data_IF_445415900641
#
_entry.id   IF_445415900641
#
_cell.length_a   1.000
_cell.length_b   1.000
_cell.length_c   1.000
_cell.angle_alpha   90.00
_cell.angle_beta   90.00
_cell.angle_gamma   90.00
#
_symmetry.space_group_name_H-M   'P 1'
#
loop_
_entity.id
_entity.type
_entity.pdbx_description
1 polymer ?
#
# COMPACT_ATOMS: atom_id res chain seq x y z
N UNK A 1 6.70 -29.70 -13.63
CA UNK A 1 6.37 -29.00 -12.70
C UNK A 1 6.17 -27.61 -13.56
N UNK A 2 5.03 -26.83 -13.48
CA UNK A 2 4.81 -25.67 -13.91
C UNK A 2 5.10 -24.63 -12.96
N UNK A 3 5.84 -23.62 -13.10
CA UNK A 3 5.44 -22.64 -11.93
C UNK A 3 4.35 -22.40 -11.53
N UNK A 4 3.58 -22.67 -10.46
CA UNK A 4 2.46 -21.66 -9.61
C UNK A 4 2.01 -20.19 -9.68
N UNK A 5 0.91 -19.77 -10.46
CA UNK A 5 0.64 -18.39 -10.73
C UNK A 5 0.87 -17.58 -9.92
N UNK A 6 0.71 -16.13 -10.39
CA UNK A 6 0.92 -15.06 -9.44
C UNK A 6 -0.04 -14.92 -9.03
N UNK A 7 -0.71 -14.50 -7.39
CA UNK A 7 -1.77 -13.93 -7.37
C UNK A 7 -1.61 -12.84 -6.78
N UNK A 8 -2.60 -11.65 -7.07
CA UNK A 8 -2.85 -10.28 -7.27
C UNK A 8 -3.74 -9.74 -6.82
N UNK A 9 -3.71 -9.63 -5.35
CA UNK A 9 -5.15 -8.40 -5.42
C UNK A 9 -4.58 -6.88 -4.83
N UNK A 10 -5.51 -6.71 -5.75
CA UNK A 10 -5.20 -4.52 -5.56
C UNK A 10 -6.36 -4.36 -5.31
N UNK A 11 -6.68 -3.41 -3.97
CA UNK A 11 -8.07 -3.22 -3.66
C UNK A 11 -7.52 -1.36 -3.64
N UNK A 12 -8.54 -0.41 -3.75
CA UNK A 12 -8.27 1.31 -3.73
C UNK A 12 -9.65 1.07 -3.13
N UNK A 13 -9.65 1.47 -1.83
CA UNK A 13 -10.94 2.03 -1.36
C UNK A 13 -10.98 3.13 -0.63
N UNK A 14 -12.13 3.95 -0.80
CA UNK A 14 -12.81 5.65 -0.42
C UNK A 14 -13.09 5.71 1.21
N UNK A 15 -13.24 3.93 1.87
CA UNK A 15 -14.21 3.80 2.92
C UNK A 15 -13.19 3.71 4.05
N UNK A 16 -13.20 3.85 5.09
CA UNK A 16 -11.91 3.56 6.27
C UNK A 16 -12.31 1.68 6.65
N UNK A 17 -11.16 1.42 6.91
CA UNK A 17 -10.88 -0.29 6.97
C UNK A 17 -9.69 -0.33 8.33
N UNK A 18 -9.97 -1.20 8.78
CA UNK A 18 -8.64 -1.69 9.66
C UNK A 18 -7.42 -2.53 9.11
N UNK A 19 -8.29 -3.08 8.10
CA UNK A 19 -7.10 -3.86 6.79
C UNK A 19 -7.11 -5.61 7.52
N UNK A 20 -7.54 -5.52 8.59
CA UNK A 20 -7.33 -7.06 9.25
C UNK A 20 -7.92 -7.92 8.74
N UNK A 21 -9.65 -7.83 8.63
CA UNK A 21 -10.12 -8.57 7.87
C UNK A 21 -9.52 -8.60 6.67
N UNK A 22 -9.30 -8.03 5.60
CA UNK A 22 -9.03 -8.34 4.29
C UNK A 22 -7.51 -9.16 4.35
N UNK A 23 -6.30 -8.68 5.29
CA UNK A 23 -5.66 -9.39 5.50
C UNK A 23 -6.07 -11.38 5.84
N UNK A 24 -6.99 -11.19 7.03
CA UNK A 24 -7.33 -12.51 7.23
C UNK A 24 -8.21 -13.60 5.94
N UNK A 25 -8.80 -12.74 4.93
CA UNK A 25 -9.37 -13.34 3.82
C UNK A 25 -8.12 -14.08 2.71
N UNK A 26 -7.04 -12.83 2.69
CA UNK A 26 -6.08 -13.13 1.74
C UNK A 26 -5.47 -13.98 2.01
N UNK A 27 -4.78 -14.44 3.16
CA UNK A 27 -3.99 -15.01 4.07
C UNK A 27 -4.89 -16.58 4.00
N UNK A 28 -5.93 -16.68 4.01
CA UNK A 28 -6.70 -17.91 4.08
C UNK A 28 -6.88 -18.76 2.51
N UNK A 29 -6.55 -17.69 1.20
CA UNK A 29 -6.95 -17.84 -0.20
C UNK A 29 -5.27 -17.99 -0.31
N UNK A 30 -4.27 -18.49 0.24
CA UNK A 30 -2.65 -18.48 -0.14
C UNK A 30 -2.15 -19.92 0.70
N UNK A 31 -0.78 -20.55 0.46
CA UNK A 31 -0.56 -21.32 1.76
C UNK A 31 0.94 -20.82 1.31
N UNK A 32 1.41 -19.92 1.26
CA UNK A 32 2.80 -19.57 1.04
C UNK A 32 3.20 -19.56 2.59
N UNK A 33 4.52 -20.07 2.54
CA UNK A 33 4.99 -20.29 3.75
C UNK A 33 5.88 -19.14 4.22
N UNK A 34 6.11 -18.35 3.88
CA UNK A 34 6.29 -16.40 4.51
C UNK A 34 5.76 -15.89 4.20
N UNK A 35 5.04 -14.88 5.11
CA UNK A 35 4.07 -13.82 4.44
C UNK A 35 4.64 -12.57 5.40
N UNK A 36 5.13 -11.38 4.56
CA UNK A 36 5.89 -9.68 4.93
C UNK A 36 4.66 -9.26 4.83
N UNK A 37 4.21 -8.06 6.12
CA UNK A 37 3.21 -6.88 5.80
C UNK A 37 3.75 -5.53 6.13
N UNK A 38 3.19 -4.46 5.67
CA UNK A 38 3.53 -3.01 5.77
C UNK A 38 2.47 -2.74 6.21
N UNK A 39 2.01 -2.09 7.35
CA UNK A 39 1.07 -1.09 7.63
C UNK A 39 0.91 0.14 7.73
N UNK A 40 0.67 0.92 7.03
CA UNK A 40 0.99 2.56 7.44
C UNK A 40 -0.28 3.23 7.85
N UNK A 41 -0.06 4.45 8.59
CA UNK A 41 -1.53 4.99 9.29
C UNK A 41 -1.37 6.43 9.04
N UNK A 42 -2.04 7.00 8.60
CA UNK A 42 -2.33 8.85 8.88
C UNK A 42 -1.57 9.25 10.26
N UNK A 43 -0.61 10.31 10.18
CA UNK A 43 0.15 10.73 11.01
C UNK A 43 -0.98 11.99 11.68
N UNK A 44 -0.46 11.91 13.20
CA UNK A 44 -1.09 13.40 13.72
C UNK A 44 -0.64 14.47 13.52
N UNK A 45 0.51 14.32 12.97
CA UNK A 45 1.15 15.63 12.43
C UNK A 45 1.77 15.74 10.54
N UNK A 46 1.23 17.30 10.33
CA UNK A 46 2.13 17.69 9.29
C UNK A 46 3.00 17.77 8.79
N UNK A 47 3.66 17.96 7.22
CA UNK A 47 5.32 18.16 7.21
C UNK A 47 5.44 18.90 7.83
N UNK A 48 4.98 19.94 8.11
CA UNK A 48 5.53 21.59 8.79
C UNK A 48 5.38 21.63 10.23
N UNK A 49 4.82 20.20 10.51
CA UNK A 49 5.03 20.27 12.13
C UNK A 49 3.61 20.83 12.52
N UNK A 50 2.75 20.73 11.76
CA UNK A 50 1.53 21.46 12.44
C UNK A 50 0.81 20.00 12.54
N UNK A 51 -0.73 20.29 13.78
CA UNK A 51 -1.41 19.04 13.85
C UNK A 51 -2.31 19.06 12.84
N UNK A 52 -2.11 18.00 12.08
CA UNK A 52 -2.82 17.33 11.12
C UNK A 52 -4.19 17.03 11.13
N UNK A 53 -5.33 17.67 10.49
CA UNK A 53 -6.94 17.43 10.61
C UNK A 53 -7.11 16.18 9.94
N UNK A 54 -6.63 16.51 8.28
CA UNK A 54 -7.09 15.45 7.28
C UNK A 54 -5.85 15.03 6.56
N UNK A 55 -5.25 14.22 6.33
CA UNK A 55 -4.81 13.18 4.70
C UNK A 55 -5.72 13.23 3.77
N UNK A 56 -5.71 14.31 2.65
CA UNK A 56 -6.66 14.28 1.41
C UNK A 56 -5.87 13.00 0.49
N UNK A 57 -6.07 11.56 0.00
CA UNK A 57 -5.97 11.29 -0.79
C UNK A 57 -6.44 11.18 -2.52
N UNK A 58 -5.74 11.66 -3.45
CA UNK A 58 -6.22 12.02 -4.93
C UNK A 58 -5.99 10.23 -5.72
N UNK A 59 -6.21 10.23 -6.96
CA UNK A 59 -5.69 8.96 -7.84
C UNK A 59 -6.76 8.79 -8.89
N UNK A 60 -6.05 8.65 -10.12
CA UNK A 60 -7.02 8.16 -11.67
C UNK A 60 -7.55 6.44 -11.22
N UNK A 61 -8.69 7.00 -11.29
CA UNK A 61 -9.44 5.23 -10.88
C UNK A 61 -8.91 4.79 -12.27
N UNK A 62 -8.93 2.97 -12.14
CA UNK A 62 -8.46 2.14 -13.58
C UNK A 62 -7.08 2.48 -13.41
N UNK A 63 -6.51 3.29 -14.19
CA UNK A 63 -4.65 3.84 -14.10
C UNK A 63 -4.21 3.39 -13.37
N UNK A 64 -4.76 3.92 -12.15
CA UNK A 64 -4.05 3.79 -10.94
C UNK A 64 -3.30 2.39 -10.06
N UNK A 65 -4.82 1.14 -10.30
CA UNK A 65 -4.65 0.37 -10.11
C UNK A 65 -3.84 -0.72 -11.18
N UNK A 66 -4.02 -0.58 -12.38
CA UNK A 66 -3.00 -0.83 -14.21
C UNK A 66 -1.55 -0.77 -13.53
N UNK A 67 -0.82 0.52 -12.67
CA UNK A 67 0.28 1.09 -12.54
C UNK A 67 0.39 -0.09 -11.42
N UNK A 68 0.02 -0.08 -10.43
CA UNK A 68 0.17 -1.28 -8.78
C UNK A 68 0.44 -2.41 -9.48
N UNK A 69 -0.17 -3.09 -10.49
CA UNK A 69 -0.81 -4.37 -10.93
C UNK A 69 0.23 -4.79 -11.26
N UNK A 70 0.71 -3.92 -12.82
CA UNK A 70 2.13 -3.84 -13.41
C UNK A 70 3.71 -4.06 -12.40
N UNK A 71 3.61 -3.22 -11.28
CA UNK A 71 4.93 -3.34 -10.46
C UNK A 71 4.70 -4.35 -9.86
N UNK A 72 3.68 -4.67 -9.37
CA UNK A 72 3.60 -5.52 -8.08
C UNK A 72 4.16 -7.42 -8.76
N UNK A 73 3.40 -7.65 -10.15
CA UNK A 73 3.80 -8.25 -10.86
C UNK A 73 5.46 -8.73 -10.83
N UNK A 74 5.79 -7.41 -11.89
CA UNK A 74 7.36 -7.56 -11.65
C UNK A 74 8.20 -7.67 -10.65
N UNK A 75 7.81 -7.11 -9.37
CA UNK A 75 8.81 -7.22 -8.38
C UNK A 75 8.13 -8.34 -7.75
N UNK A 76 7.78 -9.10 -7.70
CA UNK A 76 7.32 -10.52 -7.29
C UNK A 76 7.50 -11.67 -8.27
N UNK A 77 8.28 -11.18 -9.62
CA UNK A 77 9.12 -12.19 -10.24
C UNK A 77 10.62 -11.99 -9.66
N UNK A 78 10.62 -10.57 -9.79
CA UNK A 78 11.92 -10.33 -9.59
C UNK A 78 12.82 -11.27 -8.29
N UNK A 79 11.85 -10.81 -7.08
CA UNK A 79 12.28 -11.38 -6.05
C UNK A 79 11.95 -13.08 -5.48
N UNK A 80 11.34 -13.74 -6.03
CA UNK A 80 10.97 -14.55 -5.79
C UNK A 80 9.48 -15.06 -5.47
N UNK A 81 9.14 -14.19 -5.11
CA UNK A 81 7.48 -14.37 -4.35
C UNK A 81 6.16 -14.56 -5.46
N UNK A 82 5.47 -14.78 -4.79
CA UNK A 82 4.48 -15.37 -5.06
C UNK A 82 2.64 -14.95 -5.19
N UNK A 83 2.75 -14.35 -4.02
CA UNK A 83 1.22 -13.60 -3.85
C UNK A 83 1.41 -11.84 -3.15
N UNK A 84 0.60 -11.02 -3.27
CA UNK A 84 0.93 -9.96 -2.91
C UNK A 84 -0.88 -9.34 -2.42
N UNK A 85 -0.80 -8.95 -1.45
CA UNK A 85 -2.42 -7.63 -1.23
C UNK A 85 -1.81 -6.46 -1.33
N UNK A 86 -2.47 -5.89 -1.88
CA UNK A 86 -2.45 -4.21 -1.79
C UNK A 86 -3.61 -3.72 -1.83
N UNK A 87 -3.55 -3.02 -0.64
CA UNK A 87 -4.76 -1.99 -0.31
C UNK A 87 -3.99 -0.60 0.28
N UNK A 88 -4.99 -0.20 -0.61
CA UNK A 88 -4.74 1.50 -0.77
C UNK A 88 -6.33 2.66 -0.38
N UNK A 89 -5.77 3.33 0.54
CA UNK A 89 -7.07 4.24 0.77
C UNK A 89 -7.06 5.46 -0.08
N UNK A 90 -7.91 6.07 -0.26
CA UNK A 90 -8.38 7.36 -0.82
C UNK A 90 -9.32 8.14 -0.61
N UNK A 91 -9.55 9.03 -0.44
CA UNK A 91 -10.18 10.23 -0.23
C UNK A 91 -9.74 11.31 0.93
N UNK A 92 -10.41 11.39 2.24
CA UNK A 92 -10.34 12.08 3.30
C UNK A 92 -10.13 11.31 3.96
N UNK A 93 -8.96 11.56 5.00
CA UNK A 93 -8.10 10.31 5.77
C UNK A 93 -8.30 10.61 7.51
N UNK A 94 -9.08 10.37 8.34
CA UNK A 94 -8.55 11.39 9.84
C UNK A 94 -6.92 10.54 9.99
N UNK A 95 -6.02 11.55 11.56
CA UNK A 95 -5.35 10.63 11.53
C UNK A 95 -5.40 9.16 12.44
N UNK A 96 -4.61 8.42 12.69
CA UNK A 96 -4.72 7.30 12.72
C UNK A 96 -5.61 6.10 12.02
N UNK A 97 -6.18 6.45 10.95
CA UNK A 97 -6.69 5.59 9.79
C UNK A 97 -5.98 5.03 9.29
N UNK A 98 -5.41 3.97 8.52
CA UNK A 98 -4.85 3.18 7.29
C UNK A 98 -4.83 3.85 6.18
N UNK A 99 -3.97 3.87 5.74
CA UNK A 99 -3.45 4.64 4.58
C UNK A 99 -3.61 3.48 3.20
N UNK A 100 -2.34 2.24 4.19
CA UNK A 100 -1.59 1.16 2.98
C UNK A 100 -1.30 0.14 3.50
N UNK A 101 -1.52 -0.71 3.25
CA UNK A 101 -1.40 -2.56 3.13
C UNK A 101 -1.12 -2.95 2.11
N UNK A 102 0.26 -3.43 2.51
CA UNK A 102 1.34 -4.53 1.40
C UNK A 102 1.49 -5.56 2.38
N UNK A 103 0.90 -6.67 1.72
CA UNK A 103 1.81 -8.29 2.33
C UNK A 103 1.93 -8.67 0.79
N UNK A 104 2.91 -9.76 1.18
CA UNK A 104 3.37 -10.24 0.24
C UNK A 104 3.94 -11.79 1.02
N UNK A 105 3.95 -12.98 -0.28
CA UNK A 105 3.60 -14.01 0.19
C UNK A 105 4.78 -14.50 -0.70
N UNK A 106 5.63 -15.71 -0.05
CA UNK A 106 6.52 -16.37 -0.45
C UNK A 106 6.73 -17.59 0.33
N UNK A 107 7.78 -18.90 -0.42
CA UNK A 107 8.22 -19.61 0.04
C UNK A 107 9.40 -19.40 1.10
N UNK A 108 10.34 -18.25 0.89
CA UNK A 108 10.77 -18.22 2.09
C UNK A 108 11.13 -16.48 2.58
N UNK A 109 11.55 -16.43 3.73
CA UNK A 109 11.18 -14.98 4.47
C UNK A 109 11.95 -13.93 3.80
N UNK A 110 13.06 -13.86 3.20
CA UNK A 110 14.22 -12.72 2.90
C UNK A 110 13.30 -12.34 1.39
N UNK A 111 12.95 -13.39 0.37
CA UNK A 111 11.87 -13.08 -0.38
C UNK A 111 10.64 -12.50 -0.39
N UNK A 112 10.18 -13.06 1.03
CA UNK A 112 8.85 -11.91 1.08
C UNK A 112 9.26 -10.30 1.84
N UNK A 113 10.08 -10.33 2.69
CA UNK A 113 10.28 -9.35 2.81
C UNK A 113 10.92 -8.00 2.12
N UNK A 114 11.88 -8.48 1.21
CA UNK A 114 12.54 -7.54 -0.21
C UNK A 114 11.62 -7.15 -0.92
N UNK A 115 10.41 -8.61 -1.19
CA UNK A 115 9.59 -7.81 -2.10
C UNK A 115 8.65 -7.05 -1.44
N UNK A 116 8.07 -6.77 -0.03
CA UNK A 116 7.10 -6.26 0.05
C UNK A 116 8.28 -4.90 0.84
N UNK A 117 9.19 -4.36 0.93
CA UNK A 117 9.71 -2.97 1.22
C UNK A 117 9.89 -2.30 -0.49
N UNK A 118 10.73 -3.23 -1.36
CA UNK A 118 10.39 -3.07 -2.65
C UNK A 118 8.94 -2.33 -3.27
N UNK A 119 7.85 -3.12 -2.99
CA UNK A 119 6.32 -2.45 -3.38
C UNK A 119 6.09 -1.51 -2.84
N UNK A 120 6.17 -1.12 -1.52
CA UNK A 120 5.92 -0.28 -0.36
C UNK A 120 7.04 1.26 -1.18
N UNK A 121 8.02 1.27 -1.68
CA UNK A 121 8.45 1.94 -2.54
C UNK A 121 7.64 2.20 -3.67
N UNK A 122 7.92 1.42 -4.67
CA UNK A 122 7.28 1.83 -5.78
C UNK A 122 5.71 1.92 -5.72
N UNK A 123 4.83 2.18 -4.80
CA UNK A 123 3.66 2.79 -4.53
C UNK A 123 3.88 4.06 -3.92
N UNK A 124 4.98 4.18 -3.02
CA UNK A 124 5.36 5.74 -2.75
C UNK A 124 5.72 6.68 -4.06
N UNK A 125 6.57 6.47 -4.72
CA UNK A 125 7.32 6.73 -5.62
C UNK A 125 6.64 6.92 -7.40
N UNK A 126 6.25 5.46 -7.74
CA UNK A 126 5.87 5.25 -9.03
C UNK A 126 3.98 5.13 -9.12
N UNK A 127 3.51 5.04 -7.88
CA UNK A 127 1.67 5.02 -8.12
C UNK A 127 1.46 6.58 -7.74
N UNK A 128 0.06 7.04 -9.06
CA UNK A 128 -0.14 8.25 -8.93
C UNK A 128 -0.96 8.61 -8.33
N UNK A 129 -0.78 8.73 -7.26
CA UNK A 129 -1.24 8.69 -5.80
C UNK A 129 -1.13 10.73 -5.52
N UNK A 130 -1.98 11.53 -5.04
CA UNK A 130 -1.34 13.07 -4.61
C UNK A 130 -2.23 13.11 -3.37
N UNK A 131 -1.53 13.53 -2.45
CA UNK A 131 -1.49 14.10 -1.17
C UNK A 131 -1.61 15.41 -0.53
N UNK A 132 -2.49 16.04 -0.16
CA UNK A 132 -2.77 17.28 0.43
C UNK A 132 -3.65 16.96 1.80
N UNK A 133 -2.25 17.80 2.85
CA UNK A 133 -2.53 17.88 4.31
C UNK A 133 -3.73 18.75 4.59
N UNK A 134 -4.48 19.18 4.98
CA UNK A 134 -5.27 19.60 5.95
C UNK A 134 -4.79 20.12 7.61
N UNK A 135 -4.41 21.57 8.16
CA UNK A 135 -4.31 21.84 9.12
C UNK A 135 -4.88 23.65 9.29
N UNK A 136 -5.67 23.77 10.24
CA UNK A 136 -6.15 24.70 10.77
C UNK A 136 -7.34 25.94 9.62
N UNK A 137 -7.61 24.59 8.90
CA UNK A 137 -8.60 24.82 7.55
C UNK A 137 -7.64 25.23 6.08
N UNK A 138 -6.71 25.07 6.40
CA UNK A 138 -5.68 25.43 5.16
C UNK A 138 -5.22 24.19 4.71
N UNK A 139 -5.43 23.75 2.88
CA UNK A 139 -4.49 22.69 2.11
C UNK A 139 -3.59 23.06 1.56
N UNK A 140 -2.65 22.08 1.90
CA UNK A 140 -1.14 21.87 0.91
C UNK A 140 -1.28 20.42 0.43
N UNK A 141 -0.73 20.97 -0.58
CA UNK A 141 -0.14 19.73 -1.65
C UNK A 141 0.95 19.35 -1.16
N UNK A 142 1.34 18.06 -1.20
CA UNK A 142 2.76 17.62 -1.05
C UNK A 142 3.60 17.40 -2.04
N UNK A 143 4.62 18.07 -2.44
CA UNK A 143 5.39 17.41 -3.79
C UNK A 143 5.94 16.23 -3.77
N UNK A 144 6.58 15.53 -2.14
CA UNK A 144 7.62 14.28 -1.91
C UNK A 144 6.25 13.92 -1.15
N UNK A 145 7.12 12.59 -0.76
CA UNK A 145 6.65 11.34 -0.03
C UNK A 145 7.52 11.66 1.22
N UNK A 146 7.04 11.01 2.33
CA UNK A 146 7.63 10.94 3.38
C UNK A 146 9.36 9.91 3.59
N UNK A 147 10.40 10.43 4.19
CA UNK A 147 11.62 10.00 3.87
C UNK A 147 11.57 8.95 4.66
N UNK A 148 12.22 7.91 3.72
CA UNK A 148 12.88 6.69 4.89
C UNK A 148 13.20 6.50 6.30
#
# INVERSE_FOLDING_TARGET
>A
MLPKPLDLEIVILDQPTAGVLELDAWMRSQMDAATAMFMGRVRDVAMDGRPLEVLELSHYPGFCERLIETSARQLLQQHGARSALVLHRVGRLLPGELIVLVAIGADRRGSAQRCCAALLESLKHDAPFWKREWSHGLGTWLAENTPL
#
